data_IF_192396687434
#
_entry.id   IF_192396687434
#
_cell.length_a   1.000
_cell.length_b   1.000
_cell.length_c   1.000
_cell.angle_alpha   90.00
_cell.angle_beta   90.00
_cell.angle_gamma   90.00
#
_symmetry.space_group_name_H-M   'P 1'
#
loop_
_entity.id
_entity.type
_entity.pdbx_description
1 polymer ?
#
# COMPACT_ATOMS: atom_id res chain seq x y z
N UNK A 1 -31.76 -51.38 9.58
CA UNK A 1 -30.31 -50.91 10.79
C UNK A 1 -29.25 -50.34 10.42
N UNK A 2 -29.27 -49.56 9.27
CA UNK A 2 -27.96 -48.97 9.24
C UNK A 2 -27.65 -47.66 9.30
N UNK A 3 -26.85 -47.44 10.42
CA UNK A 3 -26.36 -46.27 11.35
C UNK A 3 -25.16 -45.32 10.53
N UNK A 4 -25.98 -44.50 9.68
CA UNK A 4 -24.65 -43.31 9.14
C UNK A 4 -24.26 -42.51 9.86
N UNK A 5 -22.89 -43.17 10.35
CA UNK A 5 -21.77 -42.35 10.91
C UNK A 5 -21.75 -40.66 10.34
N UNK A 6 -22.05 -39.76 10.99
CA UNK A 6 -21.92 -38.20 10.57
C UNK A 6 -20.22 -38.07 11.39
N UNK A 7 -19.29 -38.26 10.19
CA UNK A 7 -17.84 -37.38 10.33
C UNK A 7 -17.94 -35.78 10.67
N UNK A 8 -17.89 -35.72 11.76
CA UNK A 8 -17.79 -33.86 12.11
C UNK A 8 -16.04 -33.42 11.95
N UNK A 9 -16.77 -33.27 10.07
CA UNK A 9 -15.21 -32.25 9.67
C UNK A 9 -14.59 -31.31 10.62
N UNK A 10 -14.28 -31.25 11.54
CA UNK A 10 -13.77 -30.66 12.36
C UNK A 10 -13.03 -29.34 11.22
N UNK A 11 -13.61 -28.11 11.45
CA UNK A 11 -12.56 -27.23 10.52
C UNK A 11 -11.56 -26.47 11.66
N UNK A 12 -10.49 -26.89 11.27
CA UNK A 12 -8.98 -26.64 11.72
C UNK A 12 -9.02 -25.12 11.53
N UNK A 13 -9.34 -24.07 11.78
CA UNK A 13 -8.79 -22.69 11.46
C UNK A 13 -7.41 -22.63 11.67
N UNK A 14 -6.60 -22.45 10.52
CA UNK A 14 -5.30 -22.48 10.21
C UNK A 14 -5.13 -21.19 11.03
N UNK A 15 -4.83 -20.71 12.12
CA UNK A 15 -4.68 -19.45 13.08
C UNK A 15 -3.01 -19.19 12.44
N UNK A 16 -3.20 -18.24 11.25
CA UNK A 16 -1.88 -17.36 10.99
C UNK A 16 -1.31 -17.07 11.83
N UNK A 17 -0.09 -17.35 12.17
CA UNK A 17 1.12 -17.35 12.87
C UNK A 17 1.81 -16.05 12.76
N UNK A 18 1.00 -14.80 12.64
CA UNK A 18 1.91 -13.56 12.27
C UNK A 18 3.07 -13.49 13.39
N UNK A 19 4.19 -13.25 13.38
CA UNK A 19 5.54 -13.29 14.00
C UNK A 19 5.18 -11.63 14.20
N UNK A 20 4.74 -11.72 15.59
CA UNK A 20 4.73 -10.17 16.40
C UNK A 20 5.99 -9.60 16.34
N UNK A 21 6.69 -8.91 15.88
CA UNK A 21 7.74 -7.96 16.60
C UNK A 21 7.40 -6.85 17.08
N UNK A 22 6.05 -6.10 17.00
CA UNK A 22 5.59 -4.88 17.16
C UNK A 22 5.81 -3.80 16.46
N UNK A 23 6.50 -4.07 14.93
CA UNK A 23 6.54 -3.08 13.97
C UNK A 23 5.88 -3.36 12.48
N UNK A 24 5.51 -2.44 11.99
CA UNK A 24 4.80 -2.48 10.69
C UNK A 24 3.42 -3.37 10.48
N UNK A 25 2.40 -3.27 11.62
CA UNK A 25 1.34 -3.44 11.80
C UNK A 25 0.40 -2.47 10.69
N UNK A 26 0.51 -1.44 10.35
CA UNK A 26 0.01 -0.58 9.56
C UNK A 26 1.14 -0.37 8.18
N UNK A 27 0.42 0.39 7.21
CA UNK A 27 1.06 0.59 6.08
C UNK A 27 2.20 1.84 6.57
N UNK A 28 3.55 1.56 5.95
CA UNK A 28 4.74 2.71 6.27
C UNK A 28 3.93 3.96 5.42
N UNK A 29 3.86 5.55 6.02
CA UNK A 29 4.36 6.71 5.03
C UNK A 29 5.17 7.52 5.58
N UNK A 30 5.29 8.08 4.42
CA UNK A 30 6.79 8.56 4.41
C UNK A 30 7.41 9.60 3.28
N UNK A 31 8.46 9.60 3.59
CA UNK A 31 9.06 10.50 1.88
C UNK A 31 10.65 9.29 1.74
N UNK A 32 10.67 8.84 -0.06
CA UNK A 32 11.38 8.71 -0.29
C UNK A 32 12.35 9.20 -1.63
N UNK A 33 13.78 9.50 -1.41
CA UNK A 33 14.35 10.11 -2.42
C UNK A 33 14.63 9.86 -3.41
N UNK A 34 14.44 8.61 -3.98
CA UNK A 34 14.61 8.14 -5.50
C UNK A 34 13.94 8.63 -6.90
N UNK A 35 12.82 8.54 -6.66
CA UNK A 35 11.83 8.82 -7.64
C UNK A 35 12.61 10.16 -8.28
N UNK A 36 12.47 11.22 -7.78
CA UNK A 36 13.16 13.10 -7.90
C UNK A 36 14.78 13.28 -7.95
N UNK A 37 15.15 12.77 -6.76
CA UNK A 37 16.46 12.76 -6.79
C UNK A 37 17.47 12.07 -7.53
N UNK A 38 17.07 10.46 -7.38
CA UNK A 38 18.06 9.61 -7.98
C UNK A 38 19.63 9.74 -6.37
N UNK A 39 20.37 9.44 -7.03
CA UNK A 39 22.07 9.84 -6.79
C UNK A 39 22.16 10.96 -6.39
N UNK A 40 21.42 11.91 -6.77
CA UNK A 40 21.62 13.51 -6.17
C UNK A 40 21.39 13.86 -5.26
N UNK A 41 21.69 13.24 -3.60
CA UNK A 41 21.26 13.57 -2.68
C UNK A 41 22.14 13.56 -1.33
N UNK A 42 21.59 14.61 -0.61
CA UNK A 42 23.11 14.89 0.84
C UNK A 42 22.13 15.05 1.90
N UNK A 43 22.95 15.21 2.74
CA UNK A 43 22.29 15.30 4.40
C UNK A 43 21.75 16.82 4.34
N UNK A 44 22.04 17.79 3.57
CA UNK A 44 21.28 18.99 3.90
C UNK A 44 19.91 19.18 3.22
N UNK A 45 19.63 17.78 1.90
CA UNK A 45 18.33 18.00 1.12
C UNK A 45 17.77 17.56 1.97
N UNK A 46 17.89 16.35 3.12
CA UNK A 46 17.19 15.12 3.35
C UNK A 46 16.49 16.41 4.63
N UNK A 47 17.26 17.01 5.28
CA UNK A 47 17.17 17.24 6.70
C UNK A 47 15.91 18.82 6.03
N UNK A 48 16.39 19.55 5.56
CA UNK A 48 15.72 20.51 4.66
C UNK A 48 14.01 20.10 4.14
N UNK A 49 14.07 18.62 3.26
CA UNK A 49 13.07 17.82 2.89
C UNK A 49 11.96 17.08 4.62
N UNK A 50 12.71 17.22 5.36
CA UNK A 50 11.32 16.69 6.54
C UNK A 50 11.43 17.89 7.13
N UNK A 51 12.10 19.65 7.23
CA UNK A 51 11.72 20.60 7.46
C UNK A 51 10.32 20.82 6.93
N UNK A 52 10.20 20.40 5.79
CA UNK A 52 9.18 20.68 4.57
C UNK A 52 8.17 20.05 4.86
N UNK A 53 8.36 19.09 5.14
CA UNK A 53 7.25 17.82 5.46
C UNK A 53 6.30 18.08 6.79
N UNK A 54 7.27 19.03 7.79
CA UNK A 54 6.73 19.00 8.76
C UNK A 54 5.55 20.17 8.78
N UNK A 55 6.47 21.51 8.23
CA UNK A 55 5.80 22.61 7.78
C UNK A 55 4.70 22.52 6.73
N UNK A 56 4.75 22.04 5.70
CA UNK A 56 3.06 21.68 5.37
C UNK A 56 2.31 20.70 5.84
N UNK A 57 2.16 20.10 6.88
CA UNK A 57 1.61 19.22 8.20
C UNK A 57 1.42 17.75 7.33
N UNK A 58 2.55 17.10 5.95
CA UNK A 58 2.63 16.07 5.81
C UNK A 58 3.19 14.95 7.30
N UNK A 59 4.04 15.52 8.05
CA UNK A 59 4.40 14.89 9.12
C UNK A 59 2.72 14.49 9.84
N UNK A 60 1.80 15.85 9.89
CA UNK A 60 1.06 16.09 10.86
C UNK A 60 -0.41 14.52 10.58
N UNK A 61 -0.37 14.24 9.63
CA UNK A 61 -1.25 13.20 8.71
C UNK A 61 -0.34 12.11 8.70
N UNK A 62 0.36 11.92 8.93
CA UNK A 62 1.42 10.56 9.25
C UNK A 62 2.42 10.31 8.46
N UNK A 63 2.65 11.03 7.33
CA UNK A 63 3.97 10.97 7.11
C UNK A 63 5.23 11.12 7.62
N UNK A 64 5.64 9.94 8.68
CA UNK A 64 6.41 10.29 9.22
C UNK A 64 8.15 9.38 9.62
N UNK A 65 8.18 8.87 7.91
CA UNK A 65 9.72 8.36 7.64
C UNK A 65 10.39 9.48 6.72
N UNK A 66 11.64 9.69 7.28
CA UNK A 66 12.11 10.03 5.48
C UNK A 66 13.45 9.14 5.67
N UNK A 67 13.10 8.78 4.16
CA UNK A 67 14.29 7.47 4.07
C UNK A 67 15.24 8.07 2.54
N UNK A 68 16.17 7.79 2.63
CA UNK A 68 17.66 7.69 1.77
C UNK A 68 17.47 6.43 0.90
N UNK A 69 17.16 6.70 -0.72
CA UNK A 69 17.49 5.42 -1.63
C UNK A 69 18.92 5.09 -1.32
N UNK A 70 19.15 4.53 -2.80
CA UNK A 70 20.45 4.57 -2.80
C UNK A 70 21.55 5.32 -3.33
N UNK A 71 22.66 5.22 -3.34
CA UNK A 71 23.78 6.02 -3.76
C UNK A 71 24.04 6.79 -2.24
N UNK A 72 24.04 6.59 -1.15
CA UNK A 72 24.30 7.60 -0.61
C UNK A 72 25.49 6.85 0.22
N UNK A 73 26.34 5.70 0.18
CA UNK A 73 27.73 5.32 0.53
C UNK A 73 28.69 5.84 -0.41
N UNK A 74 30.16 4.81 0.22
CA UNK A 74 30.99 5.03 -0.48
C UNK A 74 31.24 3.61 -1.51
N UNK A 75 31.52 3.79 -3.21
CA UNK A 75 32.00 2.25 -3.78
C UNK A 75 32.47 1.43 -2.86
N UNK A 76 33.39 1.30 -1.96
CA UNK A 76 34.19 0.20 -1.30
C UNK A 76 33.71 0.52 0.33
N UNK A 77 33.83 -0.47 1.18
CA UNK A 77 33.96 -0.54 2.16
C UNK A 77 35.04 -0.78 3.09
N UNK A 78 35.45 0.04 4.33
CA UNK A 78 36.47 0.25 4.95
C UNK A 78 36.99 -0.93 5.18
N UNK A 79 38.24 -1.05 5.86
CA UNK A 79 38.84 -2.13 6.14
C UNK A 79 38.41 -3.14 6.94
N UNK A 80 37.29 -2.83 8.01
CA UNK A 80 36.78 -3.52 9.14
C UNK A 80 35.44 -4.50 7.85
N UNK A 81 35.15 -4.23 6.76
CA UNK A 81 34.55 -4.39 5.79
C UNK A 81 32.53 -4.09 5.99
N UNK A 82 33.13 -2.94 6.75
CA UNK A 82 32.04 -1.95 7.24
C UNK A 82 31.20 -0.91 5.61
N UNK A 83 30.05 -0.67 5.90
CA UNK A 83 29.23 0.00 4.49
C UNK A 83 30.40 1.57 5.28
N UNK A 84 30.25 2.30 4.66
CA UNK A 84 30.85 3.72 5.22
C UNK A 84 29.59 4.40 4.00
N UNK A 85 29.26 5.83 4.99
CA UNK A 85 28.61 6.71 4.15
C UNK A 85 29.42 8.05 3.10
N UNK A 86 29.13 8.35 2.02
CA UNK A 86 30.18 9.19 1.54
C UNK A 86 30.05 10.65 2.00
N UNK A 87 31.87 10.70 2.45
CA UNK A 87 31.56 11.97 3.57
C UNK A 87 31.49 13.35 3.10
N UNK A 88 31.41 13.20 1.72
CA UNK A 88 30.92 14.32 0.58
C UNK A 88 29.51 14.86 0.98
N UNK A 89 28.35 13.80 0.39
CA UNK A 89 27.28 13.64 0.89
C UNK A 89 26.58 14.29 2.41
N UNK A 90 27.33 13.14 3.42
CA UNK A 90 27.29 13.21 4.36
C UNK A 90 28.09 13.02 5.60
N UNK A 91 28.40 14.98 5.83
CA UNK A 91 29.31 15.25 6.68
C UNK A 91 29.41 14.83 8.10
N UNK A 92 28.12 15.15 8.55
CA UNK A 92 28.38 14.77 9.72
C UNK A 92 28.53 13.53 9.91
N UNK A 93 28.07 12.08 8.89
CA UNK A 93 27.65 10.89 9.10
C UNK A 93 26.09 10.23 9.07
N UNK A 94 25.97 8.97 8.74
CA UNK A 94 24.79 8.92 9.00
C UNK A 94 23.68 8.75 10.21
N UNK A 95 25.08 8.19 11.33
CA UNK A 95 24.11 8.50 13.18
C UNK A 95 23.89 9.78 13.76
N UNK A 96 24.12 11.13 12.81
CA UNK A 96 24.02 12.22 13.23
C UNK A 96 22.92 12.65 12.64
N UNK A 97 22.87 12.78 10.97
CA UNK A 97 21.46 12.51 10.22
C UNK A 97 20.54 11.76 11.18
N UNK A 98 20.37 10.86 11.58
CA UNK A 98 19.25 9.76 12.04
C UNK A 98 18.61 10.61 13.40
N UNK A 99 19.90 11.18 14.65
CA UNK A 99 19.52 11.71 15.73
C UNK A 99 18.77 13.03 15.23
N UNK A 100 19.55 13.96 14.19
CA UNK A 100 18.35 15.00 14.07
C UNK A 100 17.11 14.91 13.22
N UNK A 101 17.03 13.60 12.48
CA UNK A 101 15.63 13.68 12.00
C UNK A 101 14.79 13.17 13.32
N UNK A 102 15.11 12.15 14.21
CA UNK A 102 14.44 11.72 15.73
C UNK A 102 14.18 13.13 16.62
N UNK A 103 14.74 14.10 16.55
CA UNK A 103 14.69 15.15 17.20
C UNK A 103 13.68 16.02 16.47
N UNK A 104 13.30 15.97 15.39
CA UNK A 104 12.36 16.54 14.75
C UNK A 104 10.89 15.44 14.74
N UNK A 105 10.88 14.35 15.16
CA UNK A 105 9.97 13.63 14.88
C UNK A 105 9.67 12.84 13.85
N UNK A 106 10.82 12.51 13.29
CA UNK A 106 10.57 11.37 12.25
C UNK A 106 11.39 10.30 12.27
N UNK A 107 11.13 9.14 11.61
CA UNK A 107 12.55 7.94 11.56
C UNK A 107 12.27 8.11 10.21
N UNK A 108 13.98 7.39 10.74
CA UNK A 108 14.75 7.19 9.87
C UNK A 108 15.06 6.10 8.85
N UNK A 109 14.69 6.25 7.16
CA UNK A 109 14.86 4.95 6.63
C UNK A 109 16.50 4.76 6.00
N UNK A 110 17.04 3.60 5.69
CA UNK A 110 18.11 4.01 4.66
C UNK A 110 17.96 2.27 3.52
N UNK A 111 18.80 2.54 2.41
CA UNK A 111 18.61 1.43 1.66
C UNK A 111 19.72 0.77 1.55
N UNK A 112 19.47 -0.71 1.18
CA UNK A 112 20.92 -1.56 0.44
C UNK A 112 20.03 -2.64 -0.41
N UNK A 113 20.61 -3.93 -0.57
CA UNK A 113 20.31 -4.86 -1.56
C UNK A 113 20.79 -6.00 -0.44
N UNK A 114 20.22 -7.40 -1.09
CA UNK A 114 19.80 -8.58 -1.05
C UNK A 114 20.87 -9.70 -2.34
N UNK A 115 21.84 -8.15 -3.26
CA UNK A 115 23.12 -8.88 -3.77
C UNK A 115 24.20 -8.20 -3.16
N UNK A 116 25.27 -8.50 -4.44
CA UNK A 116 26.46 -8.24 -4.32
C UNK A 116 26.77 -6.77 -4.29
N UNK A 117 25.83 -5.83 -5.30
CA UNK A 117 25.90 -4.19 -5.29
C UNK A 117 24.54 -4.46 -5.14
N UNK A 118 24.02 -2.93 -5.06
CA UNK A 118 23.02 -2.06 -5.13
C UNK A 118 22.56 -2.09 -6.32
N UNK A 119 21.48 -1.58 -6.66
CA UNK A 119 21.00 -1.27 -8.31
C UNK A 119 22.07 -0.31 -9.13
N UNK A 120 22.32 1.08 -8.04
CA UNK A 120 23.58 1.73 -8.55
C UNK A 120 24.21 1.66 -8.28
N UNK A 121 25.34 0.07 -7.93
CA UNK A 121 26.67 -0.18 -8.07
C UNK A 121 27.46 0.01 -6.84
N UNK A 122 26.77 0.24 -5.72
CA UNK A 122 27.27 0.30 -4.39
C UNK A 122 27.33 -1.11 -3.89
N UNK A 123 28.09 -0.81 -2.52
CA UNK A 123 27.81 -2.29 -1.60
C UNK A 123 26.69 -2.52 -1.64
N UNK A 124 25.83 -3.87 -2.02
CA UNK A 124 25.33 -4.93 -1.56
C UNK A 124 25.17 -5.43 -0.18
N UNK A 125 24.70 -5.98 0.60
CA UNK A 125 24.49 -6.46 1.92
C UNK A 125 24.79 -8.03 2.43
N UNK A 126 24.56 -8.83 0.66
CA UNK A 126 24.31 -10.23 0.10
C UNK A 126 25.59 -10.96 1.13
N UNK A 127 26.07 -11.70 2.18
CA UNK A 127 26.76 -12.36 2.72
C UNK A 127 27.48 -11.38 4.20
N UNK A 128 26.80 -10.02 4.12
CA UNK A 128 27.23 -9.45 5.18
C UNK A 128 25.78 -8.98 5.89
N UNK A 129 25.25 -9.70 6.23
CA UNK A 129 24.20 -9.08 6.45
C UNK A 129 23.76 -8.89 8.08
N UNK A 130 24.41 -9.92 9.23
CA UNK A 130 24.34 -9.41 10.81
C UNK A 130 25.41 -7.79 10.82
N UNK A 131 26.27 -7.83 9.88
CA UNK A 131 27.07 -6.86 10.43
C UNK A 131 26.36 -5.99 9.80
N UNK A 132 25.84 -5.67 8.46
CA UNK A 132 25.03 -4.06 7.80
C UNK A 132 23.71 -3.93 8.94
N UNK A 133 22.92 -4.67 9.30
CA UNK A 133 21.84 -4.71 10.28
C UNK A 133 22.71 -4.57 11.28
N UNK A 134 23.70 -4.65 12.13
CA UNK A 134 24.70 -4.13 13.16
C UNK A 134 24.44 -2.62 13.27
N UNK A 135 25.56 -2.32 11.43
CA UNK A 135 25.85 -1.06 11.57
C UNK A 135 24.38 0.08 11.25
N UNK A 136 23.51 -0.29 10.75
CA UNK A 136 22.09 0.66 10.65
C UNK A 136 21.46 0.85 11.90
N UNK A 137 21.14 -0.45 13.00
CA UNK A 137 21.36 -0.14 14.80
C UNK A 137 21.91 0.50 14.89
N UNK A 138 23.19 0.52 14.78
CA UNK A 138 24.15 1.61 15.69
C UNK A 138 24.08 3.16 15.09
N UNK A 139 23.49 2.91 13.68
CA UNK A 139 23.46 4.56 13.39
C UNK A 139 21.88 4.65 13.49
N UNK A 140 20.99 3.66 14.40
CA UNK A 140 19.88 4.35 14.58
C UNK A 140 18.67 4.19 13.53
N UNK A 141 18.11 3.28 12.27
CA UNK A 141 18.15 3.21 11.43
C UNK A 141 16.54 2.67 11.93
N UNK A 142 15.50 3.34 11.36
CA UNK A 142 14.28 2.76 11.68
C UNK A 142 13.74 1.50 10.85
N UNK A 143 13.92 2.07 9.43
CA UNK A 143 13.69 1.31 8.42
C UNK A 143 14.33 1.24 7.43
N UNK A 144 14.15 -0.55 6.42
CA UNK A 144 15.70 -0.99 5.62
C UNK A 144 14.77 -1.02 4.67
N UNK A 145 14.48 -0.07 3.63
CA UNK A 145 14.52 -0.63 1.73
C UNK A 145 15.51 -2.36 1.38
N UNK A 146 15.05 -3.37 0.65
CA UNK A 146 16.31 -4.19 0.91
C UNK A 146 15.53 -5.03 -0.69
N UNK A 147 16.93 -4.42 -1.77
CA UNK A 147 16.27 -4.26 -2.94
C UNK A 147 16.67 -5.93 -3.60
N UNK A 148 16.85 -5.80 -5.10
CA UNK A 148 17.31 -7.38 -5.88
C UNK A 148 18.58 -7.24 -6.72
N UNK A 149 18.80 -6.53 -6.80
CA UNK A 149 19.54 -6.17 -7.72
C UNK A 149 21.43 -6.83 -7.49
N UNK A 150 21.78 -7.05 -8.60
CA UNK A 150 23.48 -8.09 -8.87
C UNK A 150 23.39 -9.25 -7.63
N UNK A 151 21.81 -9.97 -7.78
CA UNK A 151 21.71 -11.38 -7.05
C UNK A 151 22.33 -12.38 -7.62
N UNK A 152 23.46 -12.91 -6.62
CA UNK A 152 23.97 -14.36 -6.77
C UNK A 152 22.93 -15.03 -7.55
N UNK A 153 23.25 -15.97 -8.53
CA UNK A 153 22.76 -16.99 -9.43
C UNK A 153 21.79 -17.73 -8.35
N UNK A 154 20.60 -17.66 -8.73
CA UNK A 154 19.64 -18.55 -7.92
C UNK A 154 19.83 -20.25 -8.52
N UNK A 155 20.10 -20.39 -9.64
CA UNK A 155 20.34 -21.93 -9.70
C UNK A 155 21.54 -22.20 -8.73
N UNK A 156 22.71 -21.82 -7.96
CA UNK A 156 23.51 -21.44 -7.43
C UNK A 156 22.97 -21.98 -5.85
N UNK A 157 22.36 -20.88 -5.48
CA UNK A 157 21.82 -20.27 -4.60
C UNK A 157 20.46 -21.37 -4.04
N UNK A 158 19.62 -21.41 -4.64
CA UNK A 158 18.40 -22.27 -4.71
C UNK A 158 17.60 -22.06 -3.75
N UNK A 159 17.84 -20.45 -3.06
CA UNK A 159 17.43 -20.03 -1.77
C UNK A 159 15.46 -19.68 -2.22
N UNK A 160 15.63 -18.90 -3.59
CA UNK A 160 14.01 -18.51 -3.92
C UNK A 160 14.19 -16.91 -3.66
N UNK A 161 12.75 -16.54 -3.68
CA UNK A 161 12.47 -15.03 -3.58
C UNK A 161 12.74 -15.13 -2.21
N UNK A 162 11.60 -15.75 -1.17
CA UNK A 162 11.84 -15.70 0.22
C UNK A 162 13.05 -16.04 1.13
N UNK A 163 13.99 -16.82 0.03
CA UNK A 163 15.39 -17.14 1.34
C UNK A 163 16.84 -16.20 1.16
N UNK A 164 16.20 -15.26 0.33
CA UNK A 164 17.35 -14.17 -0.39
C UNK A 164 16.77 -12.94 0.88
N UNK A 165 16.16 -12.83 1.20
CA UNK A 165 15.08 -11.81 2.37
C UNK A 165 15.85 -12.05 3.95
N UNK A 166 15.42 -14.02 3.96
CA UNK A 166 15.45 -14.79 5.26
C UNK A 166 16.58 -13.79 6.22
N UNK A 167 18.15 -13.93 5.48
CA UNK A 167 19.47 -13.75 6.43
C UNK A 167 19.14 -12.27 6.69
N UNK A 168 19.01 -11.21 6.02
CA UNK A 168 17.97 -10.39 6.63
C UNK A 168 17.65 -9.92 7.78
N UNK A 169 16.17 -10.75 7.01
CA UNK A 169 15.42 -10.60 8.63
C UNK A 169 15.79 -11.05 9.50
N UNK A 170 16.47 -12.16 9.67
CA UNK A 170 16.76 -12.88 10.81
C UNK A 170 18.16 -11.61 11.19
N UNK A 171 19.08 -11.17 11.20
CA UNK A 171 19.92 -9.90 11.33
C UNK A 171 19.30 -9.44 12.11
N UNK A 172 18.49 -8.46 11.34
CA UNK A 172 17.74 -7.72 12.22
C UNK A 172 16.75 -8.14 13.64
N UNK A 173 16.20 -9.39 13.78
CA UNK A 173 15.21 -9.64 14.94
C UNK A 173 16.71 -9.97 15.44
N UNK A 174 17.76 -10.85 15.41
CA UNK A 174 18.97 -10.70 16.04
C UNK A 174 19.40 -9.46 16.99
N UNK A 175 19.76 -8.60 15.91
CA UNK A 175 20.25 -7.27 16.44
C UNK A 175 19.40 -6.64 17.34
N UNK A 176 18.09 -6.56 17.34
CA UNK A 176 17.45 -5.85 17.75
C UNK A 176 17.13 -6.71 18.93
N UNK A 177 16.82 -7.61 19.40
CA UNK A 177 17.01 -8.48 20.57
C UNK A 177 17.76 -8.40 21.68
N UNK A 178 19.36 -8.64 20.80
CA UNK A 178 20.73 -8.13 21.41
C UNK A 178 20.23 -6.68 22.12
N UNK A 179 20.22 -5.75 21.37
CA UNK A 179 19.66 -4.59 21.64
C UNK A 179 18.88 -4.06 22.63
N UNK A 180 17.87 -5.26 22.74
CA UNK A 180 16.60 -4.77 23.19
C UNK A 180 15.92 -3.73 23.16
N UNK A 181 15.70 -3.61 21.39
CA UNK A 181 14.93 -2.87 21.16
C UNK A 181 13.96 -3.35 19.95
N UNK A 182 12.95 -2.65 19.46
CA UNK A 182 12.19 -2.73 18.60
C UNK A 182 13.02 -2.95 17.17
N UNK A 183 12.85 -3.54 16.74
CA UNK A 183 13.35 -4.19 14.83
C UNK A 183 13.57 -3.21 13.92
N UNK A 184 14.20 -2.71 13.10
CA UNK A 184 13.77 -1.65 11.74
C UNK A 184 12.73 -2.28 11.34
N UNK A 185 11.48 -1.79 10.50
CA UNK A 185 10.93 -1.99 9.63
C UNK A 185 11.64 -2.24 8.47
N UNK A 186 10.92 -3.77 7.85
CA UNK A 186 11.94 -4.76 6.57
C UNK A 186 11.44 -4.60 5.42
N UNK A 187 12.05 -4.15 4.59
CA UNK A 187 10.53 -4.04 3.42
C UNK A 187 11.74 -4.60 2.40
N UNK A 188 10.67 -5.15 1.50
CA UNK A 188 10.88 -6.15 0.56
C UNK A 188 10.73 -5.81 -0.89
N UNK A 189 11.76 -5.28 -1.40
CA UNK A 189 11.76 -5.00 -3.14
C UNK A 189 11.68 -5.33 -3.97
N UNK A 190 10.89 -6.40 -4.21
CA UNK A 190 10.71 -8.15 -4.87
C UNK A 190 10.62 -7.35 -6.66
N UNK A 191 11.72 -7.27 -7.47
CA UNK A 191 10.72 -7.58 -8.87
C UNK A 191 10.47 -8.83 -9.33
N UNK A 192 8.70 -8.94 -9.07
CA UNK A 192 8.10 -9.64 -9.66
C UNK A 192 7.47 -9.45 -10.59
N UNK A 193 8.29 -9.53 -11.82
CA UNK A 193 8.16 -9.54 -13.31
C UNK A 193 9.35 -9.17 -13.96
N UNK A 194 10.00 -9.79 -15.48
CA UNK A 194 11.01 -10.00 -16.04
C UNK A 194 11.16 -8.37 -16.68
N UNK A 195 10.05 -7.33 -16.35
CA UNK A 195 10.10 -5.67 -17.25
C UNK A 195 9.69 -4.46 -16.33
N UNK A 196 10.26 -3.18 -16.10
CA UNK A 196 10.21 -2.42 -16.07
C UNK A 196 8.61 -2.03 -15.31
N UNK A 197 8.84 -1.59 -14.29
CA UNK A 197 8.45 -0.93 -13.07
C UNK A 197 9.08 0.19 -12.04
N UNK A 198 9.73 0.35 -12.55
CA UNK A 198 11.00 1.42 -11.70
C UNK A 198 10.84 2.57 -12.30
N UNK A 199 10.21 3.06 -13.37
CA UNK A 199 9.61 4.76 -13.98
C UNK A 199 8.06 4.20 -14.42
N UNK A 200 7.41 5.22 -13.39
CA UNK A 200 5.83 5.49 -13.99
C UNK A 200 5.88 6.68 -14.22
N UNK A 201 6.00 7.18 -15.38
CA UNK A 201 5.53 8.74 -15.36
C UNK A 201 4.63 8.67 -16.60
N UNK A 202 3.50 7.80 -16.99
CA UNK A 202 2.21 7.86 -17.70
C UNK A 202 1.08 7.26 -17.10
N UNK A 203 0.36 7.69 -17.81
CA UNK A 203 -1.13 7.17 -17.25
C UNK A 203 -1.17 5.62 -17.49
N UNK A 204 -0.69 4.94 -18.12
CA UNK A 204 -0.52 3.43 -18.69
C UNK A 204 0.29 2.73 -17.38
N UNK A 205 0.96 3.78 -16.93
CA UNK A 205 2.19 3.13 -15.29
C UNK A 205 0.74 3.04 -14.42
N UNK A 206 -0.16 3.54 -14.44
CA UNK A 206 -1.01 3.50 -13.06
C UNK A 206 -1.93 2.35 -13.31
N UNK A 207 -1.63 2.11 -14.24
CA UNK A 207 -2.74 1.15 -14.85
C UNK A 207 -2.26 -0.25 -14.97
N UNK A 208 -1.08 -0.15 -15.28
CA UNK A 208 -0.31 -1.53 -14.97
C UNK A 208 -0.23 -1.70 -13.24
N UNK A 209 0.15 -0.82 -12.36
CA UNK A 209 -0.23 -1.43 -11.01
C UNK A 209 -0.88 -1.64 -10.58
N UNK A 210 -1.74 -1.35 -10.74
CA UNK A 210 -3.35 -2.01 -10.36
C UNK A 210 -3.65 -3.35 -10.94
N UNK A 211 -2.99 -3.88 -11.68
CA UNK A 211 -2.92 -5.15 -11.86
C UNK A 211 -2.19 -5.74 -11.18
N UNK A 212 -0.69 -5.81 -10.59
CA UNK A 212 0.02 -6.44 -10.44
C UNK A 212 0.11 -6.16 -8.98
N UNK A 213 -0.23 -4.94 -8.59
CA UNK A 213 -0.43 -4.91 -6.91
C UNK A 213 -1.90 -5.90 -6.40
N UNK A 214 -2.58 -6.75 -6.63
CA UNK A 214 -3.32 -7.32 -6.08
C UNK A 214 -2.34 -8.60 -5.78
N UNK A 215 -2.13 -8.76 -7.31
CA UNK A 215 -1.21 -9.79 -7.07
C UNK A 215 -0.38 -10.86 -6.49
N UNK A 216 0.28 -9.43 -5.31
CA UNK A 216 1.11 -9.95 -3.83
C UNK A 216 0.51 -9.26 -2.92
N UNK A 217 -0.48 -8.38 -2.66
CA UNK A 217 -1.23 -8.61 -1.81
C UNK A 217 -1.35 -9.53 -1.21
N UNK A 218 -2.35 -10.32 -2.11
CA UNK A 218 -2.20 -11.66 -1.89
C UNK A 218 -1.06 -12.66 -0.95
N UNK A 219 0.18 -11.98 -0.83
CA UNK A 219 0.96 -12.62 -0.06
C UNK A 219 1.57 -11.88 1.45
N UNK A 220 0.65 -10.74 1.58
CA UNK A 220 0.91 -10.00 2.43
C UNK A 220 -0.10 -10.87 3.68
N UNK A 221 -0.99 -11.77 3.74
CA UNK A 221 -1.52 -12.93 3.97
C UNK A 221 -0.44 -14.22 4.46
N UNK A 222 1.44 -14.12 4.40
CA UNK A 222 2.23 -14.80 4.86
C UNK A 222 2.16 -14.16 6.16
N UNK A 223 1.81 -14.65 7.12
CA UNK A 223 2.12 -14.31 8.76
C UNK A 223 3.61 -14.24 8.90
N UNK A 224 4.60 -14.86 8.01
CA UNK A 224 6.32 -14.72 8.50
C UNK A 224 6.67 -14.17 7.64
N UNK A 225 6.38 -12.69 7.39
CA UNK A 225 7.01 -11.66 6.35
C UNK A 225 6.76 -9.94 7.02
N UNK A 226 7.33 -9.74 7.84
CA UNK A 226 7.42 -8.27 8.56
C UNK A 226 7.64 -7.24 7.29
N UNK A 227 6.81 -7.87 6.00
CA UNK A 227 7.49 -6.87 4.71
C UNK A 227 6.51 -6.50 4.40
N UNK A 228 6.36 -5.39 3.54
CA UNK A 228 5.76 -5.02 2.55
C UNK A 228 5.76 -4.79 1.52
N UNK A 229 5.26 -5.71 0.18
CA UNK A 229 5.81 -5.53 -1.27
C UNK A 229 5.77 -3.57 -1.42
N UNK A 230 7.10 -3.56 -2.05
CA UNK A 230 6.79 -1.93 -2.73
C UNK A 230 6.80 -2.28 -4.38
N UNK A 231 5.48 -1.86 -4.57
CA UNK A 231 5.01 -1.44 -5.79
C UNK A 231 5.11 -0.18 -6.33
N UNK A 232 6.75 0.28 -6.05
CA UNK A 232 7.14 1.50 -6.50
C UNK A 232 6.22 2.90 -5.59
N UNK A 233 7.22 3.32 -5.14
CA UNK A 233 6.62 5.27 -4.51
C UNK A 233 5.79 5.59 -5.02
N UNK A 234 5.49 6.99 -4.57
CA UNK A 234 4.03 7.48 -5.27
C UNK A 234 4.77 8.71 -6.17
N UNK A 235 4.24 8.66 -7.36
CA UNK A 235 4.65 9.63 -8.57
C UNK A 235 3.71 10.96 -8.55
N UNK A 236 2.76 11.13 -7.44
CA UNK A 236 2.15 12.51 -7.30
C UNK A 236 3.33 13.76 -7.40
N UNK A 237 3.07 14.56 -8.17
CA UNK A 237 3.96 15.79 -8.48
C UNK A 237 5.19 15.48 -9.16
N UNK A 238 5.22 14.19 -9.94
CA UNK A 238 6.37 13.93 -10.71
C UNK A 238 5.51 13.81 -12.08
N UNK A 239 6.58 13.81 -13.10
CA UNK A 239 5.59 13.79 -14.89
C UNK A 239 4.69 14.63 -15.27
N UNK A 240 3.67 13.91 -15.66
CA UNK A 240 2.81 14.76 -16.56
C UNK A 240 1.22 14.60 -16.23
N UNK A 241 1.12 14.27 -15.04
CA UNK A 241 0.20 13.28 -14.62
C UNK A 241 -0.75 14.40 -14.36
N UNK A 242 -1.89 14.27 -14.69
CA UNK A 242 -3.37 15.46 -14.51
C UNK A 242 -3.86 14.91 -13.25
N UNK A 243 -4.74 16.50 -12.75
CA UNK A 243 -5.15 16.45 -10.92
C UNK A 243 -5.93 14.74 -10.84
N UNK A 244 -6.84 14.35 -11.50
CA UNK A 244 -7.47 13.51 -11.57
C UNK A 244 -6.68 11.92 -11.79
N UNK A 245 -5.84 11.91 -12.43
CA UNK A 245 -4.92 10.92 -12.36
C UNK A 245 -3.83 10.77 -11.04
N UNK A 246 -3.66 11.96 -10.24
CA UNK A 246 -2.86 12.08 -9.19
C UNK A 246 -3.91 11.46 -8.56
N UNK A 247 -5.22 12.05 -8.79
CA UNK A 247 -6.13 11.90 -7.42
C UNK A 247 -6.55 10.22 -7.37
N UNK A 248 -6.52 9.74 -8.83
CA UNK A 248 -6.76 8.34 -8.83
C UNK A 248 -5.53 7.25 -8.35
N UNK A 249 -4.54 7.41 -8.97
CA UNK A 249 -2.94 7.27 -8.23
C UNK A 249 -2.57 7.06 -6.45
N UNK A 250 -2.97 7.95 -5.88
CA UNK A 250 -2.88 8.24 -4.75
C UNK A 250 -4.23 7.40 -4.23
N UNK A 251 -5.16 7.65 -4.23
CA UNK A 251 -6.40 6.88 -3.73
C UNK A 251 -6.11 5.10 -4.02
N UNK A 252 -6.21 4.71 -4.96
CA UNK A 252 -5.89 3.30 -5.24
C UNK A 252 -4.55 2.87 -4.48
N UNK A 253 -3.33 3.58 -4.68
CA UNK A 253 -2.59 2.95 -3.62
C UNK A 253 -2.74 3.27 -2.06
N UNK A 254 -3.52 4.11 -1.51
CA UNK A 254 -4.28 4.27 0.05
C UNK A 254 -5.23 3.44 0.36
N UNK A 255 -5.74 2.93 -0.38
CA UNK A 255 -6.73 2.51 -0.21
C UNK A 255 -6.76 0.54 -0.58
N UNK A 256 -5.36 0.42 -1.78
CA UNK A 256 -5.02 -0.53 -1.12
C UNK A 256 -4.01 -1.51 -0.21
N UNK A 257 -3.86 -0.60 0.67
CA UNK A 257 -2.93 -0.53 1.89
C UNK A 257 -1.42 -0.58 1.45
N UNK A 258 -0.89 0.12 0.43
CA UNK A 258 0.16 -0.02 -0.26
C UNK A 258 0.97 1.14 1.17
N UNK A 259 2.68 1.13 1.02
CA UNK A 259 3.05 2.56 1.73
C UNK A 259 3.21 3.26 0.88
N UNK A 260 2.41 4.49 1.49
CA UNK A 260 2.70 6.03 1.17
C UNK A 260 4.14 6.27 1.12
N UNK A 261 5.22 6.34 0.31
CA UNK A 261 6.15 7.21 0.05
C UNK A 261 5.78 8.54 -0.69
N UNK A 262 5.87 9.79 -0.21
CA UNK A 262 6.32 10.69 -1.36
C UNK A 262 7.66 10.39 -1.84
N UNK A 263 7.51 10.75 -2.97
CA UNK A 263 9.17 10.95 -4.24
C UNK A 263 9.18 11.95 -4.81
N UNK A 264 8.49 12.85 -4.81
CA UNK A 264 8.14 14.25 -5.68
C UNK A 264 10.03 15.05 -4.81
N UNK A 265 9.58 16.33 -5.62
CA UNK A 265 10.50 17.94 -4.97
C UNK A 265 9.18 18.61 -4.26
N UNK A 266 9.56 17.73 -2.56
CA UNK A 266 8.45 18.75 -1.75
C UNK A 266 8.80 20.43 -2.21
N UNK A 267 10.19 20.75 -2.08
CA UNK A 267 10.58 22.69 -2.22
C UNK A 267 9.35 23.04 -3.33
N UNK A 268 8.97 22.47 -4.30
CA UNK A 268 7.68 22.68 -5.54
C UNK A 268 6.58 22.29 -5.16
N UNK A 269 6.44 21.65 -4.64
CA UNK A 269 4.63 21.16 -3.91
C UNK A 269 3.69 21.89 -4.43
N UNK A 270 2.35 21.86 -5.48
CA UNK A 270 1.43 22.13 -5.32
C UNK A 270 0.82 22.21 -4.37
N UNK A 271 -0.50 23.04 -4.29
CA UNK A 271 -1.54 23.19 -2.78
C UNK A 271 -2.40 21.78 -3.56
N UNK A 272 -2.84 21.37 -5.10
CA UNK A 272 -3.30 20.22 -5.17
C UNK A 272 -2.73 19.32 -4.79
N UNK A 273 -1.43 19.46 -5.27
CA UNK A 273 -0.61 17.61 -4.71
C UNK A 273 -0.49 17.59 -2.99
N UNK A 274 -0.67 18.88 -2.40
CA UNK A 274 -0.43 18.84 -1.32
C UNK A 274 -1.84 18.55 -0.75
N UNK A 275 -3.25 18.75 -0.97
CA UNK A 275 -4.60 18.54 -1.21
C UNK A 275 -4.68 16.80 -1.41
N UNK A 276 -4.32 16.23 -1.97
CA UNK A 276 -4.33 14.82 -2.21
C UNK A 276 -3.33 14.18 -1.02
N UNK A 277 -2.37 14.51 -0.93
CA UNK A 277 -1.12 13.71 -0.33
C UNK A 277 -1.89 14.12 1.48
N UNK A 278 -2.56 14.73 1.70
CA UNK A 278 -3.17 15.14 3.05
C UNK A 278 -4.47 14.90 3.57
N UNK A 279 -5.73 14.13 2.36
CA UNK A 279 -6.65 13.31 2.49
C UNK A 279 -6.63 12.74 3.89
N UNK A 280 -6.87 13.35 5.39
CA UNK A 280 -7.29 12.49 6.60
C UNK A 280 -8.01 10.87 6.18
N UNK A 281 -9.19 11.31 5.83
CA UNK A 281 -10.20 10.19 5.68
C UNK A 281 -9.79 9.11 5.01
N UNK A 282 -8.90 9.16 3.85
CA UNK A 282 -8.72 8.09 3.08
C UNK A 282 -7.29 7.65 3.33
N UNK A 283 -6.18 8.43 4.35
CA UNK A 283 -5.81 7.95 4.79
C UNK A 283 -6.00 7.13 5.98
N UNK A 284 -7.43 7.64 6.87
CA UNK A 284 -7.75 6.65 7.90
C UNK A 284 -7.72 5.49 7.80
N UNK A 285 -8.47 4.98 6.11
CA UNK A 285 -8.44 3.59 5.46
C UNK A 285 -7.39 2.77 5.18
N UNK A 286 -6.23 3.41 5.02
CA UNK A 286 -4.63 3.02 4.79
C UNK A 286 -4.42 2.63 6.22
N UNK A 287 -4.32 3.60 7.50
CA UNK A 287 -3.95 3.15 8.70
C UNK A 287 -5.30 2.22 9.81
N UNK A 288 -5.91 2.23 9.16
CA UNK A 288 -7.48 1.15 9.67
C UNK A 288 -6.69 -0.11 10.38
N UNK A 289 -7.02 0.33 12.01
CA UNK A 289 -6.26 -0.58 13.22
C UNK A 289 -6.88 -1.66 13.14
N UNK A 290 -8.06 -2.25 12.66
CA UNK A 290 -8.62 -3.27 12.99
C UNK A 290 -9.16 -4.16 11.43
N UNK A 291 -8.88 -3.71 10.67
CA UNK A 291 -9.23 -4.59 9.40
C UNK A 291 -7.69 -4.37 8.38
N UNK A 292 -6.86 -5.14 8.57
CA UNK A 292 -5.51 -5.05 7.66
C UNK A 292 -5.45 -5.72 6.20
N UNK A 293 -6.78 -6.22 5.73
CA UNK A 293 -7.22 -6.53 4.78
C UNK A 293 -7.45 -5.43 3.41
N UNK A 294 -6.67 -5.25 2.03
CA UNK A 294 -6.92 -4.53 1.01
C UNK A 294 -8.42 -4.28 1.03
N UNK A 295 -8.90 -3.56 0.26
CA UNK A 295 -9.74 -3.69 -1.32
C UNK A 295 -9.29 -4.78 -2.20
N UNK A 296 -10.29 -4.75 -2.69
CA UNK A 296 -10.40 -6.22 -3.58
C UNK A 296 -11.25 -5.99 -4.84
N UNK A 297 -10.70 -5.89 -6.25
CA UNK A 297 -12.09 -6.14 -6.89
C UNK A 297 -13.09 -7.07 -7.33
N UNK A 298 -14.21 -6.31 -7.49
CA UNK A 298 -15.61 -7.42 -8.03
C UNK A 298 -16.12 -6.92 -8.90
N UNK A 299 -15.57 -5.53 -9.95
CA UNK A 299 -15.97 -6.29 -10.83
C UNK A 299 -15.35 -5.31 -11.98
N UNK A 300 -14.42 -5.74 -13.16
CA UNK A 300 -13.57 -5.25 -14.06
C UNK A 300 -14.14 -4.04 -14.70
N UNK A 301 -15.54 -4.23 -15.02
CA UNK A 301 -16.18 -2.98 -15.82
C UNK A 301 -16.37 -3.10 -17.34
N UNK A 302 -15.43 -2.78 -18.21
CA UNK A 302 -15.49 -2.36 -19.75
C UNK A 302 -14.83 -4.10 -20.19
N UNK A 303 -14.12 -4.58 -19.02
CA UNK A 303 -13.28 -5.71 -19.10
C UNK A 303 -14.50 -6.81 -18.88
N UNK A 304 -14.59 -7.93 -19.35
CA UNK A 304 -14.91 -9.54 -18.41
C UNK A 304 -14.19 -9.43 -17.23
N UNK A 305 -14.95 -10.08 -15.98
CA UNK A 305 -14.03 -10.26 -14.94
C UNK A 305 -13.12 -11.28 -15.11
N UNK A 306 -11.96 -10.72 -14.05
CA UNK A 306 -10.52 -11.41 -14.26
C UNK A 306 -9.39 -11.13 -15.41
N UNK A 307 -10.01 -10.57 -16.23
CA UNK A 307 -9.20 -10.02 -17.46
C UNK A 307 -8.11 -9.19 -17.04
N UNK A 308 -7.09 -9.36 -18.10
CA UNK A 308 -5.88 -8.86 -17.94
C UNK A 308 -5.65 -7.51 -18.83
N UNK A 309 -5.45 -6.47 -18.51
CA UNK A 309 -5.87 -5.55 -19.58
C UNK A 309 -4.50 -3.99 -18.99
N UNK A 310 -3.22 -3.66 -19.71
CA UNK A 310 -2.84 -2.87 -18.75
C UNK A 310 -3.42 -1.88 -19.23
N UNK A 311 -4.60 -0.83 -19.87
CA UNK A 311 -5.17 -0.35 -20.13
C UNK A 311 -6.49 0.09 -19.26
N UNK A 312 -6.90 -0.73 -19.31
CA UNK A 312 -8.04 -0.90 -18.41
C UNK A 312 -8.28 -1.87 -17.92
N UNK A 313 -7.65 -1.46 -16.50
CA UNK A 313 -7.87 -2.53 -15.14
C UNK A 313 -9.35 -2.46 -14.68
N UNK A 314 -9.32 -3.18 -13.39
CA UNK A 314 -10.56 -3.63 -12.56
C UNK A 314 -11.37 -2.10 -12.66
N UNK A 315 -11.95 -2.12 -12.57
CA UNK A 315 -13.09 -0.62 -12.64
C UNK A 315 -13.73 -0.34 -11.00
N UNK A 316 -14.15 -1.48 -10.38
CA UNK A 316 -15.26 -1.68 -9.33
C UNK A 316 -14.49 -2.33 -7.81
N UNK A 317 -14.11 -1.65 -6.51
CA UNK A 317 -13.35 -2.13 -5.63
C UNK A 317 -13.82 -2.04 -4.74
N UNK A 318 -14.04 -2.65 -3.90
CA UNK A 318 -14.98 -2.75 -2.46
C UNK A 318 -13.79 -3.28 -1.16
N UNK A 319 -13.75 -2.67 -0.31
CA UNK A 319 -13.14 -3.34 1.21
C UNK A 319 -13.88 -3.15 2.86
N UNK A 320 -13.25 -3.75 3.54
CA UNK A 320 -14.29 -3.39 4.50
C UNK A 320 -13.27 -1.96 5.58
N UNK A 321 -13.85 -1.84 6.73
CA UNK A 321 -13.19 -0.55 7.34
C UNK A 321 -13.95 -0.59 8.64
N UNK A 322 -13.05 -0.29 9.84
CA UNK A 322 -13.92 -0.10 11.11
C UNK A 322 -15.20 0.79 10.67
N UNK A 323 -14.87 1.80 9.95
CA UNK A 323 -15.78 2.74 10.08
C UNK A 323 -16.77 2.28 8.44
N UNK A 324 -17.08 1.13 7.80
CA UNK A 324 -17.88 0.56 6.90
C UNK A 324 -17.57 -0.01 6.01
N UNK A 325 -18.44 0.00 4.87
CA UNK A 325 -17.24 -0.51 3.29
C UNK A 325 -17.03 0.75 2.53
N UNK A 326 -16.16 0.78 2.28
CA UNK A 326 -14.89 1.34 1.07
C UNK A 326 -15.44 0.76 -0.04
N UNK A 327 -15.91 1.77 -0.74
CA UNK A 327 -16.13 1.18 -2.43
C UNK A 327 -14.73 2.48 -3.09
N UNK A 328 -14.39 2.32 -4.28
CA UNK A 328 -13.58 2.57 -5.07
C UNK A 328 -14.47 2.49 -6.35
N UNK A 329 -14.24 3.18 -7.10
CA UNK A 329 -14.71 3.34 -8.67
C UNK A 329 -13.87 3.86 -9.44
N UNK A 330 -13.27 3.53 -10.67
CA UNK A 330 -12.38 3.92 -11.40
C UNK A 330 -12.60 3.88 -12.73
N UNK A 331 -12.65 5.35 -13.37
CA UNK A 331 -12.86 5.27 -14.55
C UNK A 331 -11.61 5.70 -15.46
N UNK A 332 -11.00 4.53 -16.36
CA UNK A 332 -10.10 4.03 -16.98
C UNK A 332 -10.20 4.88 -18.54
N UNK A 333 -11.45 5.49 -18.83
CA UNK A 333 -11.59 5.99 -20.16
C UNK A 333 -11.31 7.98 -20.18
N UNK A 334 -10.72 8.04 -21.37
CA UNK A 334 -10.62 9.48 -21.56
C UNK A 334 -11.64 10.48 -21.42
N UNK A 335 -13.04 9.84 -21.07
CA UNK A 335 -14.09 11.19 -20.96
C UNK A 335 -14.21 10.81 -19.67
N UNK A 336 -15.85 11.37 -18.90
CA UNK A 336 -16.19 11.18 -17.74
C UNK A 336 -17.52 10.42 -17.90
N UNK A 337 -17.61 9.45 -17.40
CA UNK A 337 -18.57 8.43 -17.30
C UNK A 337 -19.57 8.16 -16.31
N UNK A 338 -20.54 8.19 -16.58
CA UNK A 338 -21.47 7.62 -15.58
C UNK A 338 -21.65 6.42 -15.25
N UNK A 339 -20.66 6.00 -13.98
CA UNK A 339 -19.88 4.73 -13.53
C UNK A 339 -21.53 3.97 -12.26
N UNK A 340 -21.92 3.25 -12.39
CA UNK A 340 -22.78 2.47 -11.53
C UNK A 340 -23.03 1.10 -11.30
N UNK A 341 -23.09 0.48 -10.11
CA UNK A 341 -23.42 -0.76 -9.35
C UNK A 341 -24.13 -1.56 -8.49
N UNK A 342 -24.77 -2.04 -8.95
CA UNK A 342 -25.76 -2.42 -7.67
C UNK A 342 -25.48 -2.87 -6.05
N UNK A 343 -25.52 -2.54 -5.36
CA UNK A 343 -25.17 -2.76 -3.62
C UNK A 343 -24.75 -4.54 -3.86
N UNK A 344 -25.84 -5.73 -4.12
CA UNK A 344 -25.37 -6.65 -4.26
C UNK A 344 -24.15 -7.19 -4.74
N UNK A 345 -23.28 -6.81 -5.67
CA UNK A 345 -22.42 -7.06 -6.59
C UNK A 345 -21.02 -7.20 -5.81
N UNK A 346 -20.94 -6.26 -4.36
CA UNK A 346 -19.86 -6.10 -3.44
C UNK A 346 -20.34 -7.11 -2.73
N UNK A 347 -19.19 -8.17 -2.11
CA UNK A 347 -19.79 -9.15 -1.03
C UNK A 347 -19.54 -8.42 0.33
N UNK A 348 -19.72 -7.05 0.49
CA UNK A 348 -19.43 -6.57 1.92
C UNK A 348 -21.13 -5.25 2.02
N UNK A 349 -21.88 -5.45 1.01
CA UNK A 349 -23.41 -5.11 1.12
C UNK A 349 -24.61 -5.55 0.73
N UNK A 350 -25.49 -5.82 0.93
CA UNK A 350 -26.70 -6.32 0.74
C UNK A 350 -27.80 -5.93 0.52
N UNK A 351 -29.02 -6.70 -0.62
CA UNK A 351 -29.96 -5.82 -0.72
C UNK A 351 -31.30 -5.87 0.55
N UNK A 352 -32.08 -5.12 0.40
CA UNK A 352 -32.89 -5.09 1.82
C UNK A 352 -32.33 -4.14 2.80
N UNK A 353 -31.15 -3.72 2.97
CA UNK A 353 -30.65 -2.15 3.54
C UNK A 353 -30.65 -1.33 2.95
N UNK A 354 -30.22 -0.14 3.50
CA UNK A 354 -29.89 1.08 2.69
C UNK A 354 -28.86 1.82 3.26
N UNK A 355 -27.86 2.30 3.14
CA UNK A 355 -26.57 2.63 3.38
C UNK A 355 -26.43 4.36 2.89
N UNK A 356 -25.72 5.03 4.51
CA UNK A 356 -25.51 6.53 4.23
C UNK A 356 -24.22 6.67 3.58
N UNK A 357 -23.96 7.37 2.65
CA UNK A 357 -22.95 7.68 1.47
C UNK A 357 -22.15 8.74 1.61
N UNK A 358 -20.35 8.58 2.54
CA UNK A 358 -19.59 9.61 2.83
C UNK A 358 -18.98 9.20 1.52
N UNK A 359 -19.13 10.88 0.53
CA UNK A 359 -17.71 10.84 -0.07
C UNK A 359 -16.47 11.15 0.19
N UNK A 360 -15.11 10.66 0.04
CA UNK A 360 -13.97 10.61 1.14
C UNK A 360 -13.32 11.65 -0.15
N UNK A 361 -13.66 12.18 -0.52
CA UNK A 361 -13.02 13.70 -1.32
C UNK A 361 -13.09 14.64 -0.87
N UNK A 362 -15.05 15.27 -1.49
CA UNK A 362 -15.44 16.07 -1.25
C UNK A 362 -15.94 16.14 0.05
N UNK A 363 -15.93 15.05 1.58
CA UNK A 363 -15.97 14.83 2.38
C UNK A 363 -17.40 15.26 2.64
N UNK A 364 -18.09 15.18 2.19
CA UNK A 364 -19.76 15.45 2.30
C UNK A 364 -20.58 13.94 2.49
N UNK A 365 -21.71 14.45 3.40
CA UNK A 365 -22.64 13.27 2.94
C UNK A 365 -23.71 13.17 1.85
N UNK A 366 -23.26 12.41 1.19
CA UNK A 366 -24.54 12.31 -0.07
C UNK A 366 -25.45 11.34 -0.02
N UNK A 367 -26.67 11.68 1.01
CA UNK A 367 -27.55 11.08 1.39
C UNK A 367 -27.42 9.16 1.50
N UNK A 368 -28.46 8.46 1.44
CA UNK A 368 -28.37 7.15 1.29
C UNK A 368 -28.62 6.17 0.06
N UNK A 369 -27.46 5.33 -0.28
CA UNK A 369 -28.07 4.14 -1.59
C UNK A 369 -29.04 3.43 -0.86
N UNK A 370 -29.87 3.17 -1.98
CA UNK A 370 -30.66 1.74 -2.07
C UNK A 370 -30.65 0.77 -3.57
N UNK A 371 -30.40 -0.29 -3.28
CA UNK A 371 -30.11 -1.03 -4.34
C UNK A 371 -28.63 -0.68 -5.34
N UNK A 372 -28.45 0.26 -6.04
CA UNK A 372 -27.86 0.44 -6.45
C UNK A 372 -26.91 2.07 -6.42
N UNK A 373 -26.24 2.49 -6.58
CA UNK A 373 -25.41 3.63 -6.64
C UNK A 373 -25.12 4.02 -8.24
N UNK A 374 -25.17 5.26 -8.74
CA UNK A 374 -24.96 5.73 -9.91
C UNK A 374 -24.06 7.09 -9.73
N UNK A 375 -22.77 7.18 -10.59
CA UNK A 375 -22.07 8.66 -10.17
C UNK A 375 -21.41 8.98 -11.49
N UNK A 376 -21.25 10.13 -11.84
CA UNK A 376 -20.64 10.69 -13.19
C UNK A 376 -18.51 10.62 -12.82
N UNK A 377 -18.33 10.00 -12.92
CA UNK A 377 -16.34 10.21 -12.56
C UNK A 377 -15.75 10.63 -13.87
N UNK A 378 -15.21 11.97 -13.74
CA UNK A 378 -14.14 12.12 -14.43
C UNK A 378 -13.01 11.30 -15.58
N UNK A 379 -13.12 12.15 -16.52
CA UNK A 379 -11.86 11.19 -17.27
C UNK A 379 -10.59 10.83 -16.60
N UNK A 380 -10.24 9.25 -16.50
CA UNK A 380 -9.28 8.98 -15.47
C UNK A 380 -8.89 9.07 -14.31
N UNK A 381 -10.66 9.53 -13.54
CA UNK A 381 -11.06 10.06 -12.07
C UNK A 381 -11.28 8.85 -11.34
N UNK A 382 -11.22 9.00 -10.27
CA UNK A 382 -11.82 8.37 -8.99
C UNK A 382 -12.59 8.89 -8.29
N UNK A 383 -14.16 7.67 -7.72
CA UNK A 383 -14.70 8.31 -6.81
C UNK A 383 -14.85 7.13 -5.49
N UNK A 384 -14.00 7.63 -4.08
CA UNK A 384 -13.48 6.92 -2.88
C UNK A 384 -14.58 7.27 -1.98
N UNK A 385 -15.97 6.55 -1.83
CA UNK A 385 -16.74 6.30 -0.74
C UNK A 385 -16.74 5.65 0.35
N UNK A 386 -17.43 5.57 1.47
CA UNK A 386 -17.32 5.07 2.90
C UNK A 386 -19.31 4.98 2.71
N UNK A 387 -19.36 3.92 3.09
CA UNK A 387 -20.98 3.22 2.59
C UNK A 387 -20.87 2.41 4.56
N UNK A 388 -22.07 3.41 5.42
CA UNK A 388 -22.27 2.71 6.85
C UNK A 388 -23.48 2.45 6.47
N UNK A 389 -24.10 1.03 7.06
CA UNK A 389 -25.29 0.34 6.83
C UNK A 389 -26.47 1.39 8.16
N UNK A 390 -27.59 1.68 7.52
CA UNK A 390 -28.31 3.05 7.94
C UNK A 390 -29.78 2.96 8.11
N UNK A 391 -29.87 1.00 7.87
CA UNK A 391 -30.47 0.41 8.54
C UNK A 391 -32.00 0.17 7.20
N UNK A 392 -33.11 -0.41 7.25
CA UNK A 392 -33.73 -1.16 6.26
C UNK A 392 -34.06 -0.31 5.25
N UNK A 393 -34.03 -0.97 3.98
CA UNK A 393 -34.79 -0.18 2.60
C UNK A 393 -35.86 0.14 3.26
N UNK A 394 -36.75 1.48 2.17
CA UNK A 394 -37.58 2.22 2.43
C UNK A 394 -38.92 0.97 2.06
N UNK A 395 -39.55 1.18 2.82
CA UNK A 395 -41.40 -0.15 2.72
C UNK A 395 -41.79 0.80 1.51
N UNK A 396 -42.26 -0.27 0.29
CA UNK A 396 -42.69 -0.67 -0.89
C UNK A 396 -41.56 -0.89 -1.87
N UNK A 397 -40.67 -0.82 -1.72
CA UNK A 397 -39.42 -1.93 -2.34
C UNK A 397 -39.75 -3.57 -1.97
N UNK A 398 -40.27 -3.81 -1.51
CA UNK A 398 -40.32 -5.15 -1.72
C UNK A 398 -39.98 -6.04 -2.96
N UNK A 399 -38.97 -7.30 -3.62
CA UNK A 399 -38.80 -7.61 -5.27
C UNK A 399 -39.99 -8.32 -4.72
N UNK A 400 -40.50 -7.98 -6.26
CA UNK A 400 -41.26 -9.01 -6.67
C UNK A 400 -41.27 -10.50 -6.24
N UNK A 401 -41.71 -11.40 -6.08
CA UNK A 401 -41.37 -12.84 -5.84
C UNK A 401 -40.28 -13.25 -6.87
N UNK A 402 -39.83 -14.42 -6.32
CA UNK A 402 -38.88 -14.70 -7.37
C UNK A 402 -39.94 -15.68 -8.50
N UNK A 403 -40.95 -16.57 -7.58
CA UNK A 403 -41.82 -17.14 -8.36
C UNK A 403 -43.25 -16.65 -8.07
N UNK A 404 -44.04 -16.93 -8.56
CA UNK A 404 -45.47 -15.92 -8.44
C UNK A 404 -46.24 -17.50 -7.63
N UNK A 405 -46.15 -18.15 -7.90
CA UNK A 405 -46.96 -19.66 -6.74
C UNK A 405 -46.27 -19.75 -5.54
N UNK A 406 -44.82 -19.04 -5.28
CA UNK A 406 -44.67 -18.82 -3.66
C UNK A 406 -44.54 -16.83 -3.09
N UNK A 407 -45.41 -16.47 -3.93
CA UNK A 407 -45.33 -15.32 -3.31
C UNK A 407 -46.75 -15.21 -2.26
N UNK A 408 -46.18 -14.44 -1.24
CA UNK A 408 -47.23 -14.57 0.16
C UNK A 408 -46.87 -13.04 0.80
N UNK A 409 -48.15 -12.75 0.98
CA UNK A 409 -48.61 -11.39 2.03
C UNK A 409 -47.96 -11.61 3.72
N UNK A 410 -47.56 -10.31 4.25
CA UNK A 410 -47.27 -10.73 5.00
C UNK A 410 -48.18 -11.09 6.49
N UNK A 411 -49.59 -11.29 6.51
CA UNK A 411 -50.17 -12.00 6.70
C UNK A 411 -50.54 -14.01 6.33
N UNK A 412 -49.55 -14.06 5.56
CA UNK A 412 -49.57 -15.83 5.43
C UNK A 412 -50.72 -15.94 3.88
N UNK A 413 -51.43 -15.01 3.61
CA UNK A 413 -52.18 -15.14 2.29
C UNK A 413 -51.12 -15.04 0.99
N UNK A 414 -51.47 -15.88 0.35
CA UNK A 414 -50.78 -16.65 -0.98
C UNK A 414 -51.09 -15.32 -1.88
N UNK A 415 -50.39 -14.15 -2.28
CA UNK A 415 -50.87 -13.02 -3.83
C UNK A 415 -50.25 -13.29 -4.93
N UNK A 416 -51.49 -14.08 -5.77
CA UNK A 416 -51.31 -14.47 -6.83
C UNK A 416 -51.17 -13.07 -8.04
N UNK A 417 -49.82 -13.36 -8.81
CA UNK A 417 -50.20 -12.58 -10.11
C UNK A 417 -49.65 -10.99 -9.94
#
# INVERSE_FOLDING_TARGET
MLASLLGIAALSTLSAHALDTGVAKLPVLGYNTWNFYQCNINEQLILETAQIMKKSGLQAVGYDHVNIDDCWALKKRNSAGLLVADPAKFPSGIKNLTTTLHNMGFKAGIYSDAGWFTCGGFPGSYSNELKDAQTFSDWGIDYLKYDNCAIPYDSITRQGVIGRYTPMRDAIISVAKKAKKLPMVFSLSTRLSPRRLDIMDETTSIWLALIFVPAGITHISDPSCFCFFLYSQLQIGNGNLTYEEKKSHWTAWALMKSPLFIGTNLSAITSDTLNILTNREIIAINQDPVYGESISPFRWGINPDWSFNATHPAQYWSGRSQNGTVIMMLNTLDHAAAMSFNLTETPWLRAGRKYSIRDLWSRTNNGTAVRSITRTVPAHGVLALLLKDAGDEPAGLYPECSVWWQCTDKNGTRVGG
#
